data_IF_102026190658
#
_entry.id   IF_102026190658
#
_cell.length_a   1.000
_cell.length_b   1.000
_cell.length_c   1.000
_cell.angle_alpha   90.00
_cell.angle_beta   90.00
_cell.angle_gamma   90.00
#
_symmetry.space_group_name_H-M   'P 1'
#
loop_
_entity.id
_entity.type
_entity.pdbx_description
1 polymer ?
#
# COMPACT_ATOMS: atom_id res chain seq x y z
N UNK A 1 -6.57 9.45 1.66
CA UNK A 1 -8.58 9.19 1.31
C UNK A 1 -8.85 10.26 0.46
N UNK A 2 -8.18 11.23 -0.36
CA UNK A 2 -8.62 12.18 -1.07
C UNK A 2 -9.21 11.33 -2.63
N UNK A 3 -8.67 10.16 -2.80
CA UNK A 3 -9.35 9.41 -3.96
C UNK A 3 -10.18 8.92 -3.86
N UNK A 4 -11.16 8.72 -2.86
CA UNK A 4 -12.32 8.03 -2.64
C UNK A 4 -13.03 9.54 -2.62
N UNK A 5 -12.89 10.68 -2.19
CA UNK A 5 -13.67 11.69 -1.89
C UNK A 5 -14.07 11.92 -3.45
N UNK A 6 -12.95 12.26 -4.19
CA UNK A 6 -12.78 12.35 -6.01
C UNK A 6 -13.57 11.38 -6.58
N UNK A 7 -13.72 10.47 -6.56
CA UNK A 7 -14.58 9.32 -6.98
C UNK A 7 -16.43 9.30 -7.00
N UNK A 8 -16.33 9.94 -5.31
CA UNK A 8 -17.49 10.32 -4.89
C UNK A 8 -18.21 11.51 -5.39
N UNK A 9 -17.49 12.42 -5.70
CA UNK A 9 -17.67 13.71 -5.99
C UNK A 9 -17.97 13.28 -7.63
N UNK A 10 -17.53 12.77 -8.36
CA UNK A 10 -17.73 12.23 -9.68
C UNK A 10 -19.07 11.73 -10.08
N UNK A 11 -19.32 10.83 -8.88
CA UNK A 11 -20.68 9.41 -9.18
C UNK A 11 -21.82 10.95 -8.77
N UNK A 12 -21.95 11.56 -7.58
CA UNK A 12 -22.80 12.70 -7.23
C UNK A 12 -22.97 13.84 -8.58
N UNK A 13 -22.03 14.31 -9.33
CA UNK A 13 -21.64 15.22 -10.59
C UNK A 13 -22.48 14.33 -11.33
N UNK A 14 -22.09 13.16 -11.84
CA UNK A 14 -22.89 11.83 -12.54
C UNK A 14 -24.83 11.88 -12.52
N UNK A 15 -25.23 11.52 -10.99
CA UNK A 15 -26.38 11.71 -10.94
C UNK A 15 -27.11 13.37 -11.16
N UNK A 16 -26.36 14.40 -10.45
CA UNK A 16 -26.70 15.47 -11.06
C UNK A 16 -27.01 15.75 -12.39
N UNK A 17 -25.83 15.46 -13.38
CA UNK A 17 -26.15 15.93 -14.75
C UNK A 17 -27.61 14.55 -15.64
N UNK A 18 -27.76 13.77 -15.23
CA UNK A 18 -28.77 13.11 -15.17
C UNK A 18 -30.07 13.64 -15.06
N UNK A 19 -29.86 14.51 -13.63
CA UNK A 19 -31.32 15.23 -13.55
C UNK A 19 -31.40 16.46 -14.12
N UNK A 20 -30.46 17.00 -15.25
CA UNK A 20 -29.94 17.83 -16.16
C UNK A 20 -30.76 17.47 -17.32
N UNK A 21 -31.37 16.51 -17.93
CA UNK A 21 -31.52 15.56 -19.11
C UNK A 21 -29.86 15.26 -20.04
N UNK A 22 -29.10 15.36 -19.12
CA UNK A 22 -27.73 15.63 -19.75
C UNK A 22 -27.71 13.82 -19.62
N UNK A 23 -28.14 12.55 -19.67
CA UNK A 23 -28.07 11.44 -19.73
C UNK A 23 -27.17 11.05 -20.04
N UNK A 24 -26.66 11.15 -21.22
CA UNK A 24 -25.85 10.15 -21.93
C UNK A 24 -24.24 10.51 -20.74
N UNK A 25 -23.80 11.88 -20.76
CA UNK A 25 -23.11 12.53 -20.09
C UNK A 25 -23.32 11.69 -18.47
N UNK A 26 -24.10 11.85 -17.53
CA UNK A 26 -24.14 11.68 -16.54
C UNK A 26 -24.54 10.13 -16.36
N UNK A 27 -24.74 9.41 -17.18
CA UNK A 27 -24.82 7.90 -17.27
C UNK A 27 -23.05 7.60 -17.80
N UNK A 28 -22.32 8.06 -18.33
CA UNK A 28 -20.62 7.61 -18.54
C UNK A 28 -20.63 7.60 -17.12
N UNK A 29 -20.17 9.21 -16.66
CA UNK A 29 -19.86 9.39 -15.27
C UNK A 29 -20.11 8.56 -14.10
N UNK A 30 -21.31 8.22 -14.27
CA UNK A 30 -21.80 7.21 -13.09
C UNK A 30 -21.34 5.63 -13.06
N UNK A 31 -20.91 5.26 -14.83
CA UNK A 31 -20.34 3.87 -14.27
C UNK A 31 -18.51 3.77 -14.48
N UNK A 32 -18.09 5.16 -15.24
CA UNK A 32 -16.43 4.96 -14.86
C UNK A 32 -16.43 5.04 -13.42
N UNK A 33 -17.01 6.51 -12.61
CA UNK A 33 -16.71 6.67 -11.41
C UNK A 33 -17.27 5.00 -10.00
N UNK A 34 -18.30 4.49 -10.41
CA UNK A 34 -18.47 3.18 -10.10
C UNK A 34 -17.62 1.82 -10.59
N UNK A 35 -17.15 2.07 -11.51
CA UNK A 35 -16.40 0.59 -11.78
C UNK A 35 -14.89 1.06 -10.82
N UNK A 36 -14.34 2.32 -11.14
CA UNK A 36 -13.31 2.79 -9.99
C UNK A 36 -13.32 2.85 -8.97
N UNK A 37 -14.95 2.94 -8.42
CA UNK A 37 -14.74 2.70 -6.94
C UNK A 37 -14.94 1.79 -6.01
N UNK A 38 -15.69 0.26 -7.25
CA UNK A 38 -15.45 -0.96 -6.72
C UNK A 38 -13.53 -1.42 -7.14
N UNK A 39 -13.39 -0.88 -7.83
CA UNK A 39 -11.97 -1.33 -7.99
C UNK A 39 -11.25 -1.27 -6.93
N UNK A 40 -10.87 0.64 -6.41
CA UNK A 40 -10.47 1.08 -5.50
C UNK A 40 -10.62 0.50 -3.99
N UNK A 41 -12.11 0.23 -3.67
CA UNK A 41 -12.33 -0.84 -2.48
C UNK A 41 -11.58 -2.08 -2.40
N UNK A 42 -11.43 -2.91 -3.71
CA UNK A 42 -10.91 -4.12 -3.32
C UNK A 42 -9.49 -4.19 -3.30
N UNK A 43 -8.73 -2.97 -4.17
CA UNK A 43 -7.34 -2.53 -4.06
C UNK A 43 -7.10 -2.12 -2.67
N UNK A 44 -7.77 -1.55 -2.14
CA UNK A 44 -7.45 -0.97 -0.51
C UNK A 44 -7.61 -2.24 -0.12
N UNK A 45 -8.92 -3.21 0.43
CA UNK A 45 -8.15 -4.47 0.99
C UNK A 45 -7.40 -5.24 0.45
N UNK A 46 -7.11 -5.84 -0.17
CA UNK A 46 -6.16 -6.70 -0.47
C UNK A 46 -5.08 -6.10 -0.36
N UNK A 47 -4.15 -4.31 -0.45
CA UNK A 47 -3.16 -3.98 -0.38
C UNK A 47 -2.58 -3.95 1.13
N UNK A 48 -3.84 -3.25 1.94
CA UNK A 48 -3.56 -3.47 3.35
C UNK A 48 -3.17 -4.80 3.73
N UNK A 49 -4.09 -5.80 3.53
CA UNK A 49 -3.73 -7.51 3.63
C UNK A 49 -2.38 -7.82 3.37
N UNK A 50 -2.06 -7.41 2.45
CA UNK A 50 -0.84 -7.85 2.27
C UNK A 50 0.63 -7.22 2.39
N UNK A 51 0.41 -5.36 2.81
CA UNK A 51 1.26 -4.96 3.56
C UNK A 51 1.34 -5.21 4.93
N UNK A 52 0.37 -5.67 5.18
CA UNK A 52 0.46 -5.91 7.13
C UNK A 52 1.01 -7.19 7.23
N UNK A 53 0.56 -7.72 6.08
CA UNK A 53 1.28 -9.59 6.56
C UNK A 53 3.06 -9.53 5.81
N UNK A 54 3.33 -8.13 5.25
CA UNK A 54 4.98 -8.04 5.06
C UNK A 54 5.40 -7.41 5.95
N UNK A 55 4.70 -6.74 7.14
CA UNK A 55 5.23 -6.11 8.02
C UNK A 55 5.48 -7.09 9.21
N UNK A 56 4.64 -8.10 9.61
CA UNK A 56 4.85 -9.49 10.41
C UNK A 56 6.12 -10.35 9.94
N UNK A 57 6.40 -10.46 8.81
CA UNK A 57 7.45 -10.98 8.30
C UNK A 57 9.13 -10.36 8.42
N UNK A 58 8.39 -9.01 8.22
CA UNK A 58 9.66 -7.84 8.50
C UNK A 58 9.86 -8.20 10.32
N UNK A 59 8.99 -7.85 11.15
CA UNK A 59 9.25 -8.42 12.51
C UNK A 59 9.97 -10.24 12.78
N UNK A 60 9.30 -10.95 11.75
CA UNK A 60 9.91 -12.28 12.15
C UNK A 60 11.31 -12.14 11.42
N UNK A 61 11.68 -11.29 10.27
CA UNK A 61 12.72 -11.53 10.10
C UNK A 61 14.11 -10.31 10.82
N UNK A 62 13.55 -9.53 11.49
CA UNK A 62 14.46 -8.82 12.45
C UNK A 62 14.62 -9.63 13.62
N UNK A 63 13.39 -10.34 13.83
CA UNK A 63 13.92 -10.82 15.32
C UNK A 63 14.83 -12.54 15.02
N UNK A 64 14.94 -12.44 13.57
CA UNK A 64 15.87 -13.69 13.35
C UNK A 64 17.29 -13.21 13.11
N UNK A 65 17.69 -12.05 12.36
CA UNK A 65 18.88 -11.60 12.76
C UNK A 65 19.44 -11.12 14.09
N UNK A 66 18.68 -10.75 14.97
CA UNK A 66 18.95 -10.12 15.82
C UNK A 66 19.40 -11.43 16.94
N UNK A 67 18.71 -12.63 16.88
CA UNK A 67 19.61 -13.68 17.33
C UNK A 67 20.36 -14.29 16.33
N UNK A 68 20.65 -14.41 15.36
CA UNK A 68 21.41 -14.95 14.77
C UNK A 68 23.30 -14.37 14.73
N UNK A 69 22.93 -12.96 15.05
CA UNK A 69 24.13 -12.09 14.36
C UNK A 69 25.30 -12.51 15.84
N UNK A 70 25.29 -13.54 16.07
CA UNK A 70 26.35 -14.04 17.46
C UNK A 70 26.94 -15.73 16.71
N UNK A 71 25.93 -16.08 15.72
CA UNK A 71 25.87 -17.36 15.34
C UNK A 71 26.65 -17.21 14.19
N UNK A 72 26.87 -16.41 13.08
CA UNK A 72 26.91 -16.83 11.93
C UNK A 72 28.60 -16.54 11.67
N UNK A 73 29.09 -17.93 11.67
CA UNK A 73 30.55 -18.20 11.08
C UNK A 73 30.77 -18.42 10.00
N UNK A 74 30.27 -18.37 8.78
CA UNK A 74 30.16 -18.66 7.04
C UNK A 74 30.21 -17.14 6.39
N UNK A 75 30.74 -16.87 5.96
CA UNK A 75 31.47 -15.77 5.13
C UNK A 75 29.88 -15.61 4.01
N UNK A 76 29.63 -16.53 3.18
CA UNK A 76 28.11 -16.94 2.59
C UNK A 76 26.72 -16.92 3.64
N UNK A 77 26.56 -17.19 4.77
CA UNK A 77 25.55 -17.11 5.36
C UNK A 77 25.79 -15.58 6.05
N UNK A 78 26.44 -14.65 5.46
CA UNK A 78 26.87 -13.41 6.03
C UNK A 78 26.42 -13.05 4.84
N UNK A 79 26.71 -13.29 3.47
CA UNK A 79 26.42 -12.11 2.26
C UNK A 79 24.93 -12.51 1.96
N UNK A 80 24.58 -14.07 2.48
CA UNK A 80 22.75 -14.15 2.35
C UNK A 80 22.21 -13.48 3.10
N UNK A 81 22.50 -12.81 4.34
CA UNK A 81 21.50 -12.13 5.13
C UNK A 81 21.74 -10.60 4.88
N UNK A 82 23.22 -10.56 4.59
CA UNK A 82 22.81 -9.12 3.89
C UNK A 82 22.38 -8.73 2.85
N UNK A 83 21.76 -9.38 1.95
CA UNK A 83 21.29 -9.21 0.84
C UNK A 83 19.37 -9.16 1.11
N UNK A 84 19.17 -9.79 1.93
CA UNK A 84 17.71 -9.86 2.77
C UNK A 84 17.48 -8.80 3.58
N UNK A 85 18.40 -8.59 4.52
CA UNK A 85 18.72 -6.86 4.67
C UNK A 85 18.30 -5.62 3.88
N UNK A 86 18.99 -6.18 2.71
CA UNK A 86 19.01 -4.72 1.48
C UNK A 86 17.81 -4.91 0.79
N UNK A 87 17.13 -6.51 0.66
CA UNK A 87 15.37 -6.12 -0.01
C UNK A 87 14.77 -5.92 0.67
N UNK A 88 14.59 -6.07 2.24
CA UNK A 88 13.54 -5.81 2.89
C UNK A 88 14.01 -4.03 3.28
N UNK A 89 15.20 -3.60 3.44
CA UNK A 89 15.52 -2.43 3.28
C UNK A 89 14.72 -1.62 2.25
N UNK A 90 14.91 -2.14 1.13
CA UNK A 90 14.26 -1.64 -0.52
C UNK A 90 12.75 -1.30 -0.13
N UNK A 91 12.09 -2.31 0.05
CA UNK A 91 10.74 -2.48 0.23
C UNK A 91 10.39 -1.96 1.48
N UNK A 92 10.62 -1.37 2.79
CA UNK A 92 10.44 -0.65 3.62
C UNK A 92 10.45 0.83 3.27
N UNK A 93 11.58 0.82 2.14
CA UNK A 93 11.96 2.56 1.81
C UNK A 93 10.58 2.59 0.71
N UNK A 94 10.48 1.66 -0.31
CA UNK A 94 9.40 2.17 -0.96
C UNK A 94 8.07 2.18 -0.51
N UNK A 95 7.81 1.44 0.53
CA UNK A 95 6.64 1.88 1.44
C UNK A 95 6.13 2.86 2.24
N UNK A 96 7.26 3.27 2.85
CA UNK A 96 7.41 5.04 3.66
C UNK A 96 7.70 5.96 2.79
N UNK A 97 8.33 5.91 1.35
CA UNK A 97 7.55 6.95 0.35
C UNK A 97 6.73 6.85 0.17
N UNK A 98 5.66 5.85 -0.70
CA UNK A 98 4.06 5.67 -0.87
C UNK A 98 3.33 6.57 0.28
N UNK A 99 3.65 6.28 1.72
CA UNK A 99 2.71 6.43 2.47
C UNK A 99 2.56 8.25 2.72
N UNK A 100 3.51 8.56 2.07
CA UNK A 100 4.00 10.04 2.20
C UNK A 100 3.33 11.03 0.81
N UNK A 101 2.50 10.24 -0.14
CA UNK A 101 2.03 10.46 -1.52
C UNK A 101 0.34 11.20 -1.25
N UNK A 102 -0.33 11.24 -2.10
CA UNK A 102 -1.88 11.30 -1.80
C UNK A 102 -2.66 9.56 -1.93
N UNK A 103 -1.41 8.59 -2.47
CA UNK A 103 -2.10 7.42 -2.17
C UNK A 103 -1.95 6.33 -0.72
N UNK A 104 -1.20 7.44 0.07
CA UNK A 104 -1.41 6.96 1.61
C UNK A 104 -2.37 6.05 2.30
N UNK A 105 -3.50 6.00 1.66
CA UNK A 105 -4.39 5.29 2.29
C UNK A 105 -4.49 3.43 2.23
N UNK A 106 -3.62 3.60 0.52
CA UNK A 106 -3.35 2.06 0.56
C UNK A 106 -2.45 1.68 1.57
N UNK A 107 -1.79 2.38 2.40
CA UNK A 107 -0.58 2.23 2.99
C UNK A 107 -0.54 2.00 4.63
N UNK A 108 -0.59 0.98 5.42
CA UNK A 108 -0.41 1.38 6.57
C UNK A 108 0.33 2.48 7.76
N UNK A 109 -0.04 3.27 8.62
CA UNK A 109 0.65 4.39 9.17
C UNK A 109 2.15 3.66 10.13
N UNK A 110 1.81 2.12 10.55
CA UNK A 110 2.79 1.31 10.84
C UNK A 110 3.83 1.67 10.15
N UNK A 111 3.84 1.19 9.30
CA UNK A 111 5.14 1.53 8.00
C UNK A 111 6.31 2.42 8.29
N UNK A 112 5.84 3.95 8.79
CA UNK A 112 6.41 4.71 9.41
C UNK A 112 7.44 4.70 10.34
N UNK A 113 6.87 3.94 11.26
CA UNK A 113 7.03 3.43 12.93
C UNK A 113 8.49 2.76 12.62
N UNK A 114 8.83 1.88 11.61
CA UNK A 114 9.40 0.86 11.58
C UNK A 114 10.70 1.19 10.93
N UNK A 115 11.87 0.90 11.58
CA UNK A 115 13.27 1.63 11.75
C UNK A 115 13.88 0.20 10.24
N UNK A 116 15.06 0.64 9.57
CA UNK A 116 15.42 0.04 8.83
C UNK A 116 16.39 -0.83 9.47
N UNK A 117 16.27 -2.02 8.75
CA UNK A 117 17.28 -3.49 9.51
C UNK A 117 18.70 -2.80 9.00
N UNK A 118 19.41 -3.58 10.07
CA UNK A 118 20.76 -3.29 10.22
C UNK A 118 21.78 -4.50 10.61
#
# INVERSE_FOLDING_TARGET
MIIFAVLFILLFLGIYFIKKEWEAIGGVLIMVSSVLLLMALILFSVKRFVINEEIEQYKAVKLTIDNSRNLINSDIERAALTNQIIETNKWLSALKYGNETILDIFIPDEVMELEYLK
#
